data_IF_037399521393
#
_entry.id   IF_037399521393
#
_cell.length_a   1.000
_cell.length_b   1.000
_cell.length_c   1.000
_cell.angle_alpha   90.00
_cell.angle_beta   90.00
_cell.angle_gamma   90.00
#
_symmetry.space_group_name_H-M   'P 1'
#
loop_
_entity.id
_entity.type
_entity.pdbx_description
1 polymer ?
#
# COMPACT_ATOMS: atom_id res chain seq x y z
N UNK A 1 20.10 -56.68 52.91
CA UNK A 1 18.99 -56.26 52.10
C UNK A 1 19.24 -55.62 50.66
N UNK A 2 19.18 -55.79 49.93
CA UNK A 2 19.09 -55.19 48.54
C UNK A 2 17.39 -54.66 48.02
N UNK A 3 17.60 -53.54 48.14
CA UNK A 3 16.39 -52.98 46.97
C UNK A 3 16.91 -52.85 45.53
N UNK A 4 15.91 -54.37 44.88
CA UNK A 4 15.80 -54.11 43.31
C UNK A 4 14.48 -52.31 42.84
N UNK A 5 15.50 -51.94 42.55
CA UNK A 5 14.56 -50.75 42.12
C UNK A 5 13.96 -51.06 40.78
N UNK A 6 13.13 -51.16 40.53
CA UNK A 6 11.50 -51.72 39.47
C UNK A 6 12.19 -50.76 38.13
N UNK A 7 12.65 -51.87 36.65
CA UNK A 7 12.95 -51.27 35.56
C UNK A 7 11.70 -50.89 34.77
N UNK A 8 10.51 -50.77 35.58
CA UNK A 8 9.28 -51.16 34.71
C UNK A 8 8.22 -49.86 34.18
N UNK A 9 9.13 -48.66 35.29
CA UNK A 9 7.78 -47.52 34.73
C UNK A 9 8.50 -46.42 33.54
N UNK A 10 9.35 -46.52 33.36
CA UNK A 10 10.31 -46.00 32.46
C UNK A 10 9.82 -45.65 30.81
N UNK A 11 9.36 -46.80 30.30
CA UNK A 11 8.74 -47.08 28.89
C UNK A 11 7.66 -47.06 28.67
N UNK A 12 6.44 -46.83 29.83
CA UNK A 12 5.00 -46.42 29.86
C UNK A 12 5.08 -44.64 29.63
N UNK A 13 5.87 -43.92 30.03
CA UNK A 13 5.41 -42.23 30.11
C UNK A 13 5.88 -41.55 29.12
N UNK A 14 6.96 -42.23 28.34
CA UNK A 14 7.72 -41.79 27.25
C UNK A 14 6.77 -41.72 26.03
N UNK A 15 5.80 -42.86 26.09
CA UNK A 15 5.36 -43.22 24.67
C UNK A 15 3.74 -42.35 24.37
N UNK A 16 3.13 -41.53 26.08
CA UNK A 16 1.90 -40.71 26.04
C UNK A 16 2.22 -39.63 25.66
N UNK A 17 3.57 -38.90 25.67
CA UNK A 17 3.58 -37.62 25.19
C UNK A 17 3.77 -37.02 23.70
N UNK A 18 3.50 -38.10 22.94
CA UNK A 18 4.45 -38.03 21.03
C UNK A 18 3.15 -37.85 20.44
N UNK A 19 1.96 -38.33 20.95
CA UNK A 19 0.57 -38.12 20.46
C UNK A 19 -0.33 -36.85 20.33
N UNK A 20 0.21 -36.07 21.19
CA UNK A 20 -0.55 -34.39 21.11
C UNK A 20 0.57 -33.42 20.08
N UNK A 21 0.47 -33.87 19.10
CA UNK A 21 0.83 -33.16 18.01
C UNK A 21 -0.50 -32.29 17.97
N UNK A 22 -0.56 -30.94 18.52
CA UNK A 22 -1.21 -30.07 18.10
C UNK A 22 -1.21 -29.52 16.54
N UNK A 23 -2.10 -29.42 16.31
CA UNK A 23 -1.49 -28.69 14.97
C UNK A 23 -0.77 -27.32 14.96
N UNK A 24 0.10 -27.32 14.63
CA UNK A 24 0.69 -25.97 14.63
C UNK A 24 0.16 -25.16 13.93
N UNK A 25 -0.50 -24.04 14.08
CA UNK A 25 -1.13 -23.27 13.25
C UNK A 25 -0.06 -22.76 13.18
N UNK A 26 0.30 -22.12 11.53
CA UNK A 26 1.34 -21.57 10.57
C UNK A 26 1.08 -20.83 11.03
N UNK A 27 2.52 -19.97 12.34
CA UNK A 27 2.59 -18.84 12.95
C UNK A 27 2.63 -17.61 11.81
N UNK A 28 1.31 -16.86 11.34
CA UNK A 28 0.97 -15.67 10.50
C UNK A 28 1.55 -14.86 11.60
N UNK A 29 2.89 -14.07 10.92
CA UNK A 29 3.21 -12.80 11.55
C UNK A 29 2.18 -11.61 10.75
N UNK A 30 1.84 -10.85 11.26
CA UNK A 30 1.17 -9.49 10.77
C UNK A 30 1.78 -8.54 9.89
N UNK A 31 3.24 -8.58 9.75
CA UNK A 31 4.26 -8.39 8.73
C UNK A 31 4.61 -9.02 7.49
N UNK A 32 3.99 -10.45 7.66
CA UNK A 32 4.70 -11.21 6.76
C UNK A 32 3.90 -10.72 5.25
N UNK A 33 2.98 -10.60 4.89
CA UNK A 33 2.36 -9.53 3.89
C UNK A 33 3.30 -8.68 3.19
N UNK A 34 3.64 -7.75 4.45
CA UNK A 34 4.49 -6.73 3.76
C UNK A 34 5.83 -7.12 3.43
N UNK A 35 6.38 -8.13 4.23
CA UNK A 35 7.62 -8.43 3.79
C UNK A 35 7.68 -9.02 2.45
N UNK A 36 6.60 -9.72 2.29
CA UNK A 36 6.96 -10.34 0.90
C UNK A 36 6.47 -9.57 -0.54
N UNK A 37 6.12 -8.20 -0.31
CA UNK A 37 5.78 -7.09 -0.91
C UNK A 37 6.56 -6.50 -1.08
N UNK A 38 7.70 -6.17 -0.15
CA UNK A 38 8.90 -5.69 -0.58
C UNK A 38 9.43 -6.38 -1.44
N UNK A 39 9.86 -7.77 -0.76
CA UNK A 39 10.62 -8.48 -1.67
C UNK A 39 10.68 -8.70 -3.15
N UNK A 40 8.89 -8.62 -3.28
CA UNK A 40 8.72 -8.21 -4.86
C UNK A 40 9.10 -7.46 -5.43
N UNK A 41 8.88 -5.59 -4.52
CA UNK A 41 9.26 -4.44 -4.97
C UNK A 41 11.14 -4.42 -5.12
N UNK A 42 11.57 -5.37 -4.14
CA UNK A 42 13.22 -5.53 -4.59
C UNK A 42 13.63 -6.08 -5.43
N UNK A 43 12.77 -7.41 -6.11
CA UNK A 43 12.97 -8.04 -7.01
C UNK A 43 13.03 -7.43 -8.44
N UNK A 44 11.47 -6.40 -8.29
CA UNK A 44 11.03 -5.61 -9.77
C UNK A 44 12.97 -4.77 -9.81
N UNK A 45 13.21 -3.72 -8.69
CA UNK A 45 14.00 -3.35 -8.84
C UNK A 45 15.39 -3.20 -9.47
N UNK A 46 15.66 -4.73 -9.19
CA UNK A 46 16.73 -5.55 -10.21
C UNK A 46 16.84 -5.16 -11.84
N UNK A 47 15.85 -5.07 -12.14
CA UNK A 47 15.27 -5.42 -13.38
C UNK A 47 14.59 -4.21 -14.17
N UNK A 48 13.35 -4.11 -13.82
CA UNK A 48 12.41 -2.75 -14.52
C UNK A 48 12.55 -1.64 -13.52
N UNK A 49 13.32 -1.54 -12.47
CA UNK A 49 12.93 -0.33 -11.81
C UNK A 49 11.92 -0.68 -10.84
N UNK A 50 12.86 0.29 -9.68
CA UNK A 50 11.22 0.05 -8.35
C UNK A 50 10.19 1.06 -8.75
N UNK A 51 9.09 -0.01 -8.37
CA UNK A 51 7.56 0.95 -8.81
C UNK A 51 7.86 2.21 -8.33
N UNK A 52 7.10 3.17 -8.42
CA UNK A 52 7.18 5.03 -8.26
C UNK A 52 5.36 4.91 -8.33
N UNK A 53 5.13 5.60 -7.48
CA UNK A 53 4.03 6.53 -7.51
C UNK A 53 4.11 8.27 -7.44
N UNK A 54 3.99 9.01 -8.05
CA UNK A 54 3.66 10.27 -7.99
C UNK A 54 2.36 10.84 -7.20
N UNK A 55 3.04 11.66 -6.15
CA UNK A 55 2.44 11.92 -4.83
C UNK A 55 1.61 13.39 -5.76
N UNK A 56 0.50 13.60 -6.27
CA UNK A 56 -0.11 14.50 -6.89
C UNK A 56 -0.82 15.37 -5.30
N UNK A 57 -0.06 16.30 -5.18
CA UNK A 57 -0.11 17.30 -4.47
C UNK A 57 -1.18 18.35 -4.77
N UNK A 58 -2.50 19.05 -4.69
CA UNK A 58 -3.40 19.42 -4.67
C UNK A 58 -3.23 21.12 -3.91
N UNK A 59 -3.02 22.31 -4.34
CA UNK A 59 -2.95 23.10 -3.31
C UNK A 59 -1.90 23.53 -2.68
N UNK A 60 -2.10 24.62 -1.59
CA UNK A 60 -1.23 24.85 -0.19
C UNK A 60 -1.11 23.94 0.41
N UNK A 61 0.52 23.62 0.95
CA UNK A 61 1.09 23.03 1.62
C UNK A 61 0.29 22.32 3.30
N UNK A 62 -0.67 22.98 3.74
CA UNK A 62 -1.76 22.59 4.71
C UNK A 62 -2.24 21.66 4.16
N UNK A 63 -3.19 21.79 2.49
CA UNK A 63 -4.19 20.84 2.40
C UNK A 63 -3.99 19.90 1.99
N UNK A 64 -2.56 19.54 2.14
CA UNK A 64 -2.02 18.08 1.41
C UNK A 64 -1.08 17.43 2.77
N UNK A 65 -0.22 18.38 3.23
CA UNK A 65 0.64 17.61 3.87
C UNK A 65 0.32 15.58 4.73
N UNK A 66 -1.14 16.15 5.22
CA UNK A 66 -1.17 15.07 6.15
C UNK A 66 -1.84 14.27 5.00
N UNK A 67 -2.13 14.37 3.97
CA UNK A 67 -2.78 13.09 3.32
C UNK A 67 -1.75 12.56 2.41
N UNK A 68 -0.68 13.12 1.88
CA UNK A 68 0.54 13.13 1.50
C UNK A 68 1.47 12.12 2.39
N UNK A 69 1.46 12.45 3.68
CA UNK A 69 2.25 11.79 4.57
C UNK A 69 1.78 10.80 4.66
N UNK A 70 0.26 10.46 5.03
CA UNK A 70 -0.30 9.31 5.43
C UNK A 70 -0.11 8.24 3.92
N UNK A 71 0.01 8.43 2.33
CA UNK A 71 0.07 8.14 1.69
C UNK A 71 1.11 7.70 1.07
N UNK A 72 2.11 8.11 1.27
CA UNK A 72 4.08 8.46 1.13
C UNK A 72 4.19 6.95 2.60
N UNK A 73 3.58 7.25 3.74
CA UNK A 73 3.80 6.23 4.61
C UNK A 73 3.21 4.48 4.29
N UNK A 74 2.06 4.72 3.67
CA UNK A 74 1.32 3.21 2.68
C UNK A 74 2.04 2.52 1.89
N UNK A 75 2.69 3.41 0.66
CA UNK A 75 3.10 2.94 -0.14
C UNK A 75 4.44 2.45 -0.18
N UNK A 76 5.63 3.36 1.12
CA UNK A 76 6.57 2.91 1.12
C UNK A 76 6.25 1.85 2.28
N UNK A 77 5.85 1.36 2.71
CA UNK A 77 5.76 0.49 3.72
C UNK A 77 5.39 -1.02 2.96
N UNK A 78 5.16 -1.00 1.59
CA UNK A 78 5.05 -2.10 0.51
C UNK A 78 6.45 -1.82 -0.28
N UNK A 79 7.13 -0.53 -0.07
CA UNK A 79 8.45 -1.14 -1.01
C UNK A 79 8.54 -0.02 -2.46
N UNK A 80 6.91 0.69 -2.35
CA UNK A 80 6.93 1.28 -3.28
C UNK A 80 7.34 2.81 -3.60
N UNK A 81 8.37 3.21 -3.97
CA UNK A 81 8.70 4.67 -3.87
C UNK A 81 7.77 5.69 -4.03
N UNK A 82 8.37 6.87 -3.46
CA UNK A 82 7.50 7.80 -3.52
C UNK A 82 7.27 9.52 -4.15
N UNK A 83 7.21 9.71 -5.23
CA UNK A 83 7.38 10.73 -5.81
C UNK A 83 6.58 12.83 -4.76
N UNK A 84 7.39 13.28 -4.14
CA UNK A 84 7.02 13.86 -3.69
C UNK A 84 7.06 15.59 -4.51
N UNK A 85 6.03 16.20 -4.28
CA UNK A 85 6.35 17.72 -4.98
C UNK A 85 5.89 19.21 -3.94
N UNK A 86 6.27 20.06 -4.06
CA UNK A 86 5.68 21.34 -3.41
C UNK A 86 4.20 21.42 -3.20
N UNK A 87 3.67 20.81 -4.08
CA UNK A 87 1.85 21.09 -4.55
C UNK A 87 1.60 21.47 -5.87
N UNK A 88 1.07 21.74 -6.69
CA UNK A 88 0.18 22.21 -7.71
C UNK A 88 -1.23 23.49 -7.48
N UNK A 89 -1.27 24.36 -8.02
CA UNK A 89 -2.47 24.94 -8.35
C UNK A 89 -2.91 24.84 -9.84
N UNK A 90 -2.15 24.55 -10.64
CA UNK A 90 -2.15 24.74 -11.66
C UNK A 90 -2.29 23.03 -12.31
N UNK A 91 -3.32 22.25 -12.93
CA UNK A 91 -3.63 21.19 -13.42
C UNK A 91 -2.64 20.74 -14.95
N UNK A 92 -2.12 21.43 -15.67
CA UNK A 92 -1.73 21.45 -16.74
C UNK A 92 0.15 21.30 -16.19
N UNK A 93 0.17 22.46 -15.21
CA UNK A 93 2.10 21.79 -15.10
C UNK A 93 1.57 20.64 -13.96
N UNK A 94 1.14 19.98 -13.20
CA UNK A 94 0.72 18.86 -12.51
C UNK A 94 0.57 17.43 -13.67
N UNK A 95 -0.03 17.54 -14.55
CA UNK A 95 -0.02 16.54 -15.66
C UNK A 95 1.62 16.40 -16.58
N UNK A 96 1.71 18.02 -16.52
CA UNK A 96 3.37 17.82 -16.82
C UNK A 96 4.29 17.64 -16.06
N UNK A 97 4.24 17.29 -14.85
CA UNK A 97 5.07 16.90 -13.82
C UNK A 97 4.72 15.55 -13.78
N UNK A 98 4.15 14.99 -13.45
CA UNK A 98 3.64 13.57 -13.24
C UNK A 98 4.25 12.54 -14.61
N UNK A 99 4.22 13.39 -15.97
CA UNK A 99 4.88 12.70 -17.38
C UNK A 99 6.19 12.77 -17.04
N UNK A 100 6.84 13.95 -17.10
CA UNK A 100 8.06 13.90 -16.65
C UNK A 100 8.65 13.25 -15.75
N UNK A 101 8.40 12.65 -14.54
CA UNK A 101 8.90 12.54 -13.27
C UNK A 101 8.68 10.78 -13.69
N UNK A 102 8.53 9.94 -15.15
CA UNK A 102 8.08 8.52 -15.51
C UNK A 102 7.12 7.66 -14.99
N UNK A 103 6.44 7.90 -13.62
CA UNK A 103 5.65 7.33 -12.68
C UNK A 103 4.65 6.56 -13.83
N UNK A 104 3.88 5.63 -13.00
CA UNK A 104 2.73 5.34 -13.96
C UNK A 104 1.23 5.02 -13.12
N UNK A 105 1.68 5.74 -11.69
CA UNK A 105 1.18 5.34 -10.83
C UNK A 105 0.89 6.46 -9.96
N UNK A 106 -0.21 7.36 -9.87
CA UNK A 106 -0.26 8.71 -9.20
C UNK A 106 -1.81 8.90 -7.88
N UNK A 107 -1.28 9.59 -6.96
CA UNK A 107 -2.09 9.45 -5.47
C UNK A 107 -2.58 10.83 -5.53
N UNK A 108 -3.53 11.15 -5.17
CA UNK A 108 -3.88 12.48 -5.18
C UNK A 108 -4.04 13.24 -3.79
N UNK A 109 -3.50 14.15 -3.11
CA UNK A 109 -3.14 14.59 -1.77
C UNK A 109 -3.74 16.10 -1.32
N UNK A 110 -4.81 16.22 -1.16
CA UNK A 110 -5.59 17.41 -0.70
C UNK A 110 -6.83 17.56 0.38
N UNK A 111 -7.00 18.62 0.54
CA UNK A 111 -8.16 18.34 1.69
C UNK A 111 -9.14 17.99 0.92
N UNK A 112 -10.37 17.88 1.40
CA UNK A 112 -12.01 17.32 0.72
C UNK A 112 -12.32 18.56 -0.02
N UNK A 113 -12.50 20.00 0.67
CA UNK A 113 -12.70 20.86 -0.22
C UNK A 113 -11.88 21.23 -1.24
N UNK A 114 -10.74 21.09 -1.74
CA UNK A 114 -9.69 20.99 -2.67
C UNK A 114 -10.33 19.92 -3.16
N UNK A 115 -10.71 18.49 -3.06
CA UNK A 115 -11.01 17.70 -3.74
C UNK A 115 -12.48 17.29 -4.59
N UNK A 116 -13.84 18.67 -3.78
CA UNK A 116 -14.78 18.67 -4.41
C UNK A 116 -14.73 19.62 -5.85
N UNK A 117 -13.84 20.52 -5.56
CA UNK A 117 -13.57 21.34 -6.54
C UNK A 117 -12.96 20.81 -7.76
N UNK A 118 -11.90 20.13 -7.91
CA UNK A 118 -10.48 19.98 -8.79
C UNK A 118 -10.24 18.05 -8.90
N UNK A 119 -10.86 17.70 -8.18
CA UNK A 119 -10.38 16.10 -7.70
C UNK A 119 -10.87 15.23 -9.16
N UNK A 120 -11.69 15.57 -9.60
CA UNK A 120 -12.33 14.63 -11.11
C UNK A 120 -12.10 15.59 -11.95
N UNK A 121 -11.42 16.48 -12.43
CA UNK A 121 -10.58 16.78 -13.52
C UNK A 121 -8.89 16.98 -13.44
N UNK A 122 -8.63 17.09 -12.34
CA UNK A 122 -7.14 16.27 -12.27
C UNK A 122 -6.92 14.73 -12.74
N UNK A 123 -8.20 14.22 -12.00
CA UNK A 123 -7.79 12.58 -12.61
C UNK A 123 -8.01 12.22 -13.90
N UNK A 124 -8.77 12.84 -14.28
CA UNK A 124 -9.09 12.86 -16.15
C UNK A 124 -7.31 13.12 -16.64
N UNK A 125 -7.26 14.61 -16.25
CA UNK A 125 -5.47 15.04 -16.42
C UNK A 125 -4.55 13.87 -16.64
N UNK A 126 -4.32 13.46 -15.35
CA UNK A 126 -3.74 11.99 -14.66
C UNK A 126 -3.79 10.79 -15.69
N UNK A 127 -5.16 10.92 -15.74
CA UNK A 127 -5.57 9.48 -17.35
C UNK A 127 -4.92 9.81 -18.11
N UNK A 128 -4.93 11.20 -19.37
CA UNK A 128 -4.98 11.76 -20.53
C UNK A 128 -3.27 11.59 -20.32
N UNK A 129 -2.73 12.06 -19.33
CA UNK A 129 -1.21 11.92 -19.17
C UNK A 129 -0.69 10.63 -19.40
N UNK A 130 -1.08 9.25 -19.09
CA UNK A 130 -0.38 7.67 -18.68
C UNK A 130 -0.78 7.43 -17.77
N UNK A 131 -1.57 7.62 -16.74
CA UNK A 131 -1.87 7.24 -15.67
C UNK A 131 -2.29 5.51 -15.58
N UNK A 132 -1.55 4.86 -15.32
CA UNK A 132 -2.63 3.64 -14.99
C UNK A 132 -2.89 3.25 -13.73
N UNK A 133 -3.03 3.84 -12.71
CA UNK A 133 -3.78 3.97 -11.92
C UNK A 133 -3.55 4.69 -11.11
N UNK A 134 -4.64 5.67 -10.34
CA UNK A 134 -4.78 6.41 -9.71
C UNK A 134 -6.01 6.70 -8.54
N UNK A 135 -4.93 6.76 -7.20
CA UNK A 135 -5.96 6.69 -6.23
C UNK A 135 -6.24 8.21 -5.46
N UNK A 136 -6.90 8.37 -4.45
CA UNK A 136 -7.11 9.40 -3.65
C UNK A 136 -6.92 9.01 -2.01
N UNK A 137 -6.01 9.92 -1.80
CA UNK A 137 -5.93 9.97 -0.02
C UNK A 137 -7.18 10.57 0.73
N UNK A 138 -7.93 9.91 1.20
CA UNK A 138 -9.12 10.09 1.60
C UNK A 138 -9.88 8.81 1.83
N UNK A 139 -12.01 9.08 1.88
CA UNK A 139 -12.48 8.01 1.50
C UNK A 139 -13.42 8.66 0.49
N UNK A 140 -13.26 9.84 -0.33
CA UNK A 140 -14.26 10.20 -1.65
C UNK A 140 -15.68 10.52 -1.05
N UNK A 141 -16.53 10.15 0.00
CA UNK A 141 -17.62 10.16 0.23
C UNK A 141 -18.57 10.26 -0.80
N UNK A 142 -19.42 11.69 -0.77
CA UNK A 142 -20.37 11.85 -1.63
C UNK A 142 -19.94 12.16 -3.09
N UNK A 143 -18.32 11.93 -3.66
CA UNK A 143 -18.17 12.32 -4.58
C UNK A 143 -17.72 10.96 -5.37
N UNK A 144 -17.54 10.62 -4.25
CA UNK A 144 -16.67 9.02 -5.07
C UNK A 144 -17.29 8.31 -6.43
N UNK A 145 -18.61 8.04 -6.87
CA UNK A 145 -19.21 7.91 -7.86
C UNK A 145 -18.77 8.82 -9.43
N UNK A 146 -18.28 9.74 -9.05
CA UNK A 146 -17.80 11.14 -9.73
C UNK A 146 -16.32 10.54 -9.87
N UNK A 147 -15.43 10.69 -9.07
CA UNK A 147 -13.90 10.37 -8.93
C UNK A 147 -13.95 8.96 -9.98
N UNK A 148 -14.76 8.16 -9.42
CA UNK A 148 -14.53 6.69 -10.10
C UNK A 148 -14.56 6.73 -11.61
N UNK A 149 -15.38 7.70 -11.66
CA UNK A 149 -16.16 7.62 -13.34
C UNK A 149 -14.68 8.56 -14.14
N UNK A 150 -14.22 9.56 -13.10
CA UNK A 150 -13.39 10.44 -14.02
C UNK A 150 -11.54 9.93 -13.94
N UNK A 151 -11.91 8.42 -13.39
CA UNK A 151 -10.63 7.36 -13.42
C UNK A 151 -9.62 7.15 -12.58
N UNK A 152 -10.77 7.67 -10.77
CA UNK A 152 -9.66 7.22 -9.99
C UNK A 152 -10.44 5.75 -9.32
N UNK A 153 -8.71 4.91 -9.54
CA UNK A 153 -9.05 3.56 -9.35
C UNK A 153 -9.38 3.01 -8.01
N UNK A 154 -8.81 3.98 -6.78
CA UNK A 154 -9.20 3.40 -5.59
C UNK A 154 -8.92 4.41 -4.68
N UNK A 155 -9.41 4.50 -3.17
CA UNK A 155 -9.36 5.17 -2.12
C UNK A 155 -8.63 4.60 -0.87
N UNK A 156 -7.53 5.34 -0.57
CA UNK A 156 -6.66 4.93 0.71
C UNK A 156 -6.96 6.03 1.80
N UNK A 157 -7.01 5.26 2.83
CA UNK A 157 -7.58 6.15 3.79
C UNK A 157 -7.09 5.11 5.19
N UNK A 158 -7.10 5.93 6.33
CA UNK A 158 -6.49 4.90 7.57
C UNK A 158 -8.16 3.59 7.65
N UNK A 159 -7.59 2.24 7.60
CA UNK A 159 -8.63 1.27 7.64
C UNK A 159 -9.17 0.53 6.14
N UNK A 160 -8.36 1.29 4.93
CA UNK A 160 -8.70 0.67 3.80
C UNK A 160 -7.19 -1.06 3.98
N UNK A 161 -7.78 -2.03 2.91
CA UNK A 161 -6.71 -2.57 2.56
C UNK A 161 -5.62 -2.17 2.08
N UNK A 162 -4.62 -2.04 3.02
CA UNK A 162 -3.19 -1.64 2.12
C UNK A 162 -2.65 -2.64 1.81
N UNK A 163 -3.10 -4.14 2.01
CA UNK A 163 -2.08 -4.75 1.18
C UNK A 163 -2.71 -5.29 -0.38
N UNK A 164 -3.95 -4.97 -0.40
CA UNK A 164 -4.88 -5.12 -1.57
C UNK A 164 -4.43 -3.98 -2.74
N UNK A 165 -4.28 -2.72 -1.76
CA UNK A 165 -3.63 -1.45 -2.63
C UNK A 165 -1.91 -1.24 -2.67
N UNK A 166 -1.41 -1.95 -2.22
CA UNK A 166 -0.11 -2.32 -2.18
C UNK A 166 0.75 -3.31 -3.78
N UNK A 167 -0.29 -4.22 -3.68
CA UNK A 167 -0.73 -5.36 -4.38
C UNK A 167 -0.86 -4.83 -5.90
N UNK A 168 -1.84 -4.01 -5.87
CA UNK A 168 -2.27 -3.15 -6.82
C UNK A 168 -1.22 -2.57 -7.72
N UNK A 169 -0.59 -1.76 -6.97
CA UNK A 169 0.86 -0.80 -7.48
C UNK A 169 2.00 -1.60 -7.16
N UNK A 170 2.46 -2.08 -7.04
CA UNK A 170 3.23 -3.69 -7.42
C UNK A 170 2.95 -4.30 -9.40
N UNK A 171 1.77 -4.74 -8.93
CA UNK A 171 1.34 -5.14 -10.61
C UNK A 171 1.60 -3.78 -11.79
N UNK A 172 1.13 -2.84 -11.69
CA UNK A 172 1.34 -1.77 -12.45
C UNK A 172 2.27 -0.83 -12.90
N UNK A 173 2.93 -0.75 -12.20
CA UNK A 173 4.09 0.06 -11.66
C UNK A 173 5.25 -0.11 -12.38
#
# INVERSE_FOLDING_TARGET
>A
FFFQAEDGIRDKLVTGVQTCALPIFAAHRDAEDFERLRDLADARAAGAGRPSVFLANLGAHAAYAAREAFARNLFEAGGVRTLTNDGFDDDAALAAAFQASGARLACLCSSDAVYEERAAEVARSLVAAGARRVWLAGRGGATQATLQQAGVSGFVFAGCDAIAVLEEALAHG
#
